data_IF_945772871877
#
_entry.id   IF_945772871877
#
_cell.length_a   1.000
_cell.length_b   1.000
_cell.length_c   1.000
_cell.angle_alpha   90.00
_cell.angle_beta   90.00
_cell.angle_gamma   90.00
#
_symmetry.space_group_name_H-M   'P 1'
#
loop_
_entity.id
_entity.type
_entity.pdbx_description
1 polymer ?
#
# COMPACT_ATOMS: atom_id res chain seq x y z
N UNK A 1 -18.22 -4.77 -36.89
CA UNK A 1 -16.88 -4.84 -36.34
C UNK A 1 -17.07 -4.17 -34.47
N UNK A 2 -16.49 -5.63 -33.84
CA UNK A 2 -16.86 -5.00 -32.80
C UNK A 2 -16.78 -4.19 -31.74
N UNK A 3 -16.82 -3.46 -30.61
CA UNK A 3 -16.87 -2.28 -29.75
C UNK A 3 -15.41 -3.51 -28.75
N UNK A 4 -15.14 -4.85 -28.81
CA UNK A 4 -14.26 -5.43 -28.12
C UNK A 4 -12.99 -5.36 -29.44
N UNK A 5 -13.30 -5.52 -30.54
CA UNK A 5 -12.11 -5.24 -31.58
C UNK A 5 -11.18 -3.78 -32.01
N UNK A 6 -12.38 -2.60 -31.55
CA UNK A 6 -11.64 -1.64 -31.02
C UNK A 6 -10.80 -1.75 -29.33
N UNK A 7 -11.18 -1.92 -28.73
CA UNK A 7 -10.35 -2.02 -27.79
C UNK A 7 -9.33 -2.69 -27.78
N UNK A 8 -9.27 -4.01 -28.80
CA UNK A 8 -8.23 -4.70 -28.70
C UNK A 8 -7.00 -4.33 -29.31
N UNK A 9 -7.51 -3.38 -30.33
CA UNK A 9 -6.72 -2.50 -31.15
C UNK A 9 -6.09 -1.32 -30.79
N UNK A 10 -6.72 -0.99 -29.66
CA UNK A 10 -6.39 0.97 -28.89
C UNK A 10 -5.03 -0.46 -27.81
N UNK A 11 -5.50 -1.50 -27.14
CA UNK A 11 -4.45 -1.31 -26.24
C UNK A 11 -2.91 -2.48 -27.13
N UNK A 12 -3.44 -2.28 -28.18
CA UNK A 12 -2.19 -3.08 -29.23
C UNK A 12 -1.18 -1.93 -29.97
N UNK A 13 -2.22 -0.75 -30.19
CA UNK A 13 -1.30 0.29 -30.04
C UNK A 13 -0.49 1.04 -29.57
N UNK A 14 -1.49 0.32 -28.27
CA UNK A 14 -0.52 0.95 -27.20
C UNK A 14 0.51 0.42 -26.53
N UNK A 15 0.78 -0.45 -26.24
CA UNK A 15 1.94 -1.86 -25.32
C UNK A 15 2.77 -2.03 -26.50
N UNK A 16 2.56 -2.20 -27.74
CA UNK A 16 3.15 -2.56 -28.85
C UNK A 16 3.67 -3.92 -28.89
N UNK A 17 3.34 -4.93 -30.10
CA UNK A 17 3.44 -6.60 -29.85
C UNK A 17 5.16 -6.72 -29.68
N UNK A 18 5.42 -6.11 -28.20
CA UNK A 18 6.30 -7.30 -27.41
C UNK A 18 5.99 -8.91 -27.04
N UNK A 19 6.14 -9.16 -28.41
CA UNK A 19 6.57 -11.15 -28.16
C UNK A 19 7.99 -11.00 -26.72
N UNK A 20 7.40 -11.18 -25.76
CA UNK A 20 8.11 -11.47 -24.79
C UNK A 20 7.76 -13.32 -24.30
N UNK A 21 8.67 -13.61 -25.02
CA UNK A 21 9.12 -15.38 -24.31
C UNK A 21 8.18 -15.46 -22.98
N UNK A 22 7.26 -16.26 -22.89
CA UNK A 22 6.32 -16.74 -21.59
C UNK A 22 7.71 -18.12 -21.21
N UNK A 23 8.49 -17.22 -21.05
CA UNK A 23 9.55 -17.74 -19.51
C UNK A 23 8.89 -18.06 -18.80
N UNK A 24 8.24 -19.63 -18.63
CA UNK A 24 7.68 -20.30 -17.17
C UNK A 24 8.11 -20.24 -16.32
N UNK A 25 8.21 -18.67 -15.29
CA UNK A 25 8.69 -18.33 -14.10
C UNK A 25 7.70 -19.36 -13.38
N UNK A 26 7.93 -20.23 -13.50
CA UNK A 26 6.88 -21.30 -12.12
C UNK A 26 7.26 -20.31 -11.01
N UNK A 27 6.43 -19.55 -10.29
CA UNK A 27 6.42 -19.09 -9.01
C UNK A 27 5.97 -20.50 -8.33
N UNK A 28 7.16 -20.52 -7.88
CA UNK A 28 7.26 -21.44 -6.35
C UNK A 28 6.42 -20.56 -5.26
N UNK A 29 5.49 -20.36 -4.98
CA UNK A 29 4.69 -20.22 -3.82
C UNK A 29 5.76 -20.15 -2.57
N UNK A 30 6.73 -19.10 -2.26
CA UNK A 30 7.34 -18.89 -1.68
C UNK A 30 6.25 -18.58 -0.49
N UNK A 31 6.09 -19.51 0.25
CA UNK A 31 5.90 -19.73 1.70
C UNK A 31 6.39 -18.42 2.24
N UNK A 32 5.22 -17.21 1.93
CA UNK A 32 5.55 -15.98 2.67
C UNK A 32 6.07 -16.09 4.36
N UNK A 33 7.51 -15.06 4.84
CA UNK A 33 7.51 -15.20 6.08
C UNK A 33 6.72 -15.22 6.98
N UNK A 34 5.97 -14.86 8.26
CA UNK A 34 5.03 -14.45 9.12
C UNK A 34 5.36 -12.94 9.04
N UNK A 35 6.79 -12.63 9.20
CA UNK A 35 7.11 -11.32 9.81
C UNK A 35 6.67 -10.21 8.75
N UNK A 36 6.47 -11.16 7.38
CA UNK A 36 6.37 -10.29 5.63
C UNK A 36 4.96 -10.28 6.26
N UNK A 37 4.00 -11.09 6.47
CA UNK A 37 2.62 -10.82 6.26
C UNK A 37 2.66 -9.96 7.72
N UNK A 38 2.97 -10.11 8.51
CA UNK A 38 2.59 -8.68 9.42
C UNK A 38 3.01 -7.17 8.96
N UNK A 39 4.30 -7.21 8.47
CA UNK A 39 4.78 -6.08 7.81
C UNK A 39 3.85 -5.43 6.75
N UNK A 40 2.83 -6.34 6.32
CA UNK A 40 2.23 -5.99 4.78
C UNK A 40 0.71 -5.15 5.39
N UNK A 41 0.24 -6.27 6.76
CA UNK A 41 -0.68 -5.88 7.32
C UNK A 41 -0.43 -4.67 7.71
N UNK A 42 0.53 -4.09 8.56
CA UNK A 42 1.32 -2.72 9.37
C UNK A 42 0.96 -1.89 7.96
N UNK A 43 1.75 -1.86 6.91
CA UNK A 43 1.26 -1.08 5.73
C UNK A 43 0.07 -0.69 4.75
N UNK A 44 -0.69 -1.85 5.25
CA UNK A 44 -2.23 -1.56 5.09
C UNK A 44 -2.97 -0.82 5.80
N UNK A 45 -2.95 -1.10 7.41
CA UNK A 45 -3.19 -0.11 8.46
C UNK A 45 -2.72 1.24 8.16
N UNK A 46 -1.70 1.78 8.07
CA UNK A 46 -0.42 2.76 7.63
C UNK A 46 -1.89 3.54 6.27
N UNK A 47 -1.97 2.98 5.61
CA UNK A 47 -3.03 3.31 4.32
C UNK A 47 -4.03 3.95 4.54
N UNK A 48 -4.95 2.48 5.73
CA UNK A 48 -6.27 3.01 5.88
C UNK A 48 -5.87 4.66 6.64
N UNK A 49 -5.41 4.87 7.55
CA UNK A 49 -4.99 5.93 8.12
C UNK A 49 -4.85 7.15 7.42
N UNK A 50 -3.98 7.10 6.59
CA UNK A 50 -4.40 8.14 5.38
C UNK A 50 -5.48 8.64 4.95
N UNK A 51 -6.18 7.27 4.42
CA UNK A 51 -7.36 7.96 4.49
C UNK A 51 -8.15 8.59 5.29
N UNK A 52 -8.21 8.26 6.62
CA UNK A 52 -8.78 8.67 8.05
C UNK A 52 -8.05 10.43 8.16
N UNK A 53 -6.81 10.58 7.89
CA UNK A 53 -6.45 11.91 7.75
C UNK A 53 -6.92 12.84 6.41
N UNK A 54 -6.73 12.23 5.48
CA UNK A 54 -7.79 12.83 4.31
C UNK A 54 -9.07 13.11 4.85
N UNK A 55 -10.22 12.64 5.05
CA UNK A 55 -11.58 12.55 5.56
C UNK A 55 -11.47 13.69 6.72
N UNK A 56 -10.41 13.85 7.52
CA UNK A 56 -10.56 14.41 8.40
C UNK A 56 -10.19 16.06 8.02
N UNK A 57 -9.45 15.73 6.92
CA UNK A 57 -8.79 17.34 6.51
C UNK A 57 -10.23 17.84 5.34
N UNK A 58 -10.85 17.25 4.83
CA UNK A 58 -12.18 17.47 4.19
C UNK A 58 -13.32 17.83 5.40
N UNK A 59 -13.67 17.32 6.96
CA UNK A 59 -14.44 17.48 7.62
C UNK A 59 -13.98 18.81 8.38
N UNK A 60 -12.48 19.36 8.42
CA UNK A 60 -12.11 20.71 9.24
C UNK A 60 -12.60 21.43 7.53
N UNK A 61 -12.46 21.27 6.36
CA UNK A 61 -12.42 22.61 5.50
C UNK A 61 -14.04 22.59 5.61
N UNK A 62 -14.60 21.83 5.59
CA UNK A 62 -16.54 21.51 5.43
C UNK A 62 -16.66 22.40 6.92
N UNK A 63 -15.88 22.93 7.61
CA UNK A 63 -16.42 23.18 8.78
C UNK A 63 -17.49 22.39 9.79
N UNK A 64 -16.72 21.13 9.81
CA UNK A 64 -18.01 20.25 10.56
C UNK A 64 -17.23 19.58 11.74
N UNK A 65 -15.97 19.92 11.70
CA UNK A 65 -15.49 20.16 13.25
C UNK A 65 -14.54 21.03 13.39
N UNK A 66 -14.37 21.25 14.51
CA UNK A 66 -13.24 22.72 15.17
C UNK A 66 -12.22 22.03 14.85
N UNK A 67 -10.79 23.46 15.47
CA UNK A 67 -9.66 23.30 15.03
C UNK A 67 -8.76 22.45 15.86
N UNK A 68 -9.41 22.68 17.19
CA UNK A 68 -9.38 22.10 18.14
C UNK A 68 -9.30 20.29 18.26
N UNK A 69 -10.55 19.83 17.66
CA UNK A 69 -11.28 18.22 17.41
C UNK A 69 -9.93 17.82 16.46
N UNK A 70 -9.88 18.54 15.18
CA UNK A 70 -8.83 18.48 14.22
C UNK A 70 -7.60 18.11 14.61
N UNK A 71 -7.00 19.18 15.49
CA UNK A 71 -5.44 19.34 15.86
C UNK A 71 -5.12 17.81 16.70
N UNK A 72 -6.81 17.61 17.44
CA UNK A 72 -6.57 16.16 18.25
C UNK A 72 -6.48 15.17 17.93
N UNK A 73 -7.67 15.23 16.61
CA UNK A 73 -7.50 14.06 16.00
C UNK A 73 -6.22 13.41 15.12
N UNK A 74 -5.98 14.45 14.39
CA UNK A 74 -4.72 14.80 13.68
C UNK A 74 -3.91 14.15 14.49
N UNK A 75 -3.39 14.38 15.75
CA UNK A 75 -1.78 14.16 16.67
C UNK A 75 -2.01 12.51 17.01
N UNK A 76 -3.38 11.99 17.32
CA UNK A 76 -3.65 10.88 17.46
C UNK A 76 -3.22 9.86 16.08
N UNK A 77 -3.72 10.48 14.73
CA UNK A 77 -3.56 9.65 13.63
C UNK A 77 -2.25 9.39 13.54
N UNK A 78 -1.24 10.95 13.80
CA UNK A 78 0.21 10.74 13.67
C UNK A 78 0.78 10.00 14.80
N UNK A 79 0.43 9.92 15.99
CA UNK A 79 0.81 8.85 16.68
C UNK A 79 0.99 7.35 16.12
N UNK A 80 -0.09 7.42 15.70
CA UNK A 80 -0.44 5.89 15.29
C UNK A 80 0.41 5.30 14.17
N UNK A 81 0.79 6.51 13.27
CA UNK A 81 1.78 6.33 11.98
C UNK A 81 3.34 5.87 12.80
N UNK A 82 3.54 6.67 13.50
CA UNK A 82 4.42 6.79 14.42
C UNK A 82 5.02 5.34 14.71
N UNK A 83 4.01 4.83 15.57
CA UNK A 83 3.98 3.53 16.19
C UNK A 83 4.26 2.03 15.21
N UNK A 84 3.03 2.44 13.97
CA UNK A 84 3.35 1.77 13.25
C UNK A 84 4.93 1.68 12.54
N UNK A 85 5.38 3.03 11.90
CA UNK A 85 6.64 2.72 11.40
C UNK A 85 8.42 2.30 12.39
N UNK A 86 7.60 2.08 13.91
CA UNK A 86 8.74 1.76 14.28
C UNK A 86 8.62 0.00 14.77
N UNK A 87 7.22 -0.33 14.66
CA UNK A 87 7.14 -1.62 14.86
C UNK A 87 7.34 -2.50 13.03
N UNK A 88 7.33 -1.52 12.09
CA UNK A 88 8.24 -2.36 10.75
C UNK A 88 9.40 -2.12 10.51
N UNK A 89 10.08 -1.32 11.12
CA UNK A 89 11.49 -0.90 11.59
C UNK A 89 12.04 -2.38 12.26
N UNK A 90 11.57 -2.44 13.32
CA UNK A 90 11.83 -3.38 14.14
C UNK A 90 11.72 -4.67 12.95
N UNK A 91 10.22 -5.51 12.56
CA UNK A 91 10.24 -6.43 11.78
C UNK A 91 11.59 -6.24 10.87
N UNK A 92 11.83 -4.80 10.10
CA UNK A 92 12.93 -5.38 9.20
C UNK A 92 13.90 -6.09 9.79
N UNK A 93 14.65 -5.23 11.17
CA UNK A 93 15.66 -5.95 11.81
C UNK A 93 15.81 -7.31 12.20
N UNK A 94 14.78 -7.80 12.57
CA UNK A 94 14.48 -8.93 12.90
C UNK A 94 14.71 -10.28 11.37
N UNK A 95 13.91 -9.61 10.75
CA UNK A 95 14.06 -10.14 9.17
C UNK A 95 15.48 -10.06 8.54
N UNK A 96 16.47 -9.16 8.92
CA UNK A 96 17.72 -9.16 8.27
C UNK A 96 18.34 -10.09 9.41
N UNK A 97 18.02 -9.88 10.88
CA UNK A 97 19.17 -11.21 11.76
C UNK A 97 18.58 -12.52 11.31
N UNK A 98 17.62 -12.67 10.83
CA UNK A 98 17.00 -13.96 10.37
C UNK A 98 17.67 -14.44 9.09
N UNK A 99 18.77 -13.39 8.63
CA UNK A 99 19.14 -13.57 6.61
C UNK A 99 18.43 -13.73 5.68
N UNK A 100 16.94 -13.44 6.11
CA UNK A 100 15.97 -13.25 5.18
C UNK A 100 15.94 -12.47 4.30
N UNK A 101 16.28 -10.93 4.91
CA UNK A 101 16.29 -9.98 3.96
C UNK A 101 17.69 -9.51 3.87
N UNK A 102 18.19 -10.12 2.52
CA UNK A 102 19.75 -9.62 1.96
C UNK A 102 19.69 -8.24 1.50
#
# INVERSE_FOLDING_TARGET
MSILDKIKSFFTKLFGTKQSAVGTVVEEKKEMHPLEVKMRELLKEKEIIRGEIENLEKLYDSGSITAMEHDKLMREKINKILEINREIAEIKRQLATEGILV
#
